data_IF_458330263134
#
_entry.id   IF_458330263134
#
_cell.length_a   1.000
_cell.length_b   1.000
_cell.length_c   1.000
_cell.angle_alpha   90.00
_cell.angle_beta   90.00
_cell.angle_gamma   90.00
#
_symmetry.space_group_name_H-M   'P 1'
#
loop_
_entity.id
_entity.type
_entity.pdbx_description
1 polymer ?
#
# COMPACT_ATOMS: atom_id res chain seq x y z
N UNK A 1 -38.22 -31.34 -51.01
CA UNK A 1 -37.60 -31.50 -52.27
C UNK A 1 -37.52 -29.42 -52.83
N UNK A 2 -37.02 -29.22 -53.61
CA UNK A 2 -36.07 -27.96 -53.81
C UNK A 2 -35.66 -27.58 -52.77
N UNK A 3 -33.95 -27.64 -52.90
CA UNK A 3 -32.93 -26.54 -54.28
C UNK A 3 -33.92 -25.58 -55.01
N UNK A 4 -32.70 -24.52 -54.94
CA UNK A 4 -31.34 -24.07 -54.56
C UNK A 4 -31.62 -22.28 -54.95
N UNK A 5 -30.02 -21.91 -54.27
CA UNK A 5 -28.50 -21.88 -54.36
C UNK A 5 -27.73 -20.54 -53.94
N UNK A 6 -26.60 -20.94 -53.86
CA UNK A 6 -25.33 -20.20 -53.38
C UNK A 6 -25.04 -18.42 -53.76
N UNK A 7 -24.65 -18.32 -52.57
CA UNK A 7 -23.55 -17.13 -53.59
C UNK A 7 -21.96 -17.28 -51.87
N UNK A 8 -21.43 -17.61 -52.53
CA UNK A 8 -20.16 -17.51 -51.57
C UNK A 8 -19.02 -16.22 -52.61
N UNK A 9 -18.86 -15.17 -51.67
CA UNK A 9 -17.72 -14.59 -52.40
C UNK A 9 -16.48 -14.62 -51.35
N UNK A 10 -14.97 -14.90 -51.83
CA UNK A 10 -13.86 -15.13 -51.17
C UNK A 10 -13.41 -13.70 -50.91
N UNK A 11 -12.67 -13.21 -49.65
CA UNK A 11 -11.86 -12.44 -50.10
C UNK A 11 -10.58 -12.57 -49.19
N UNK A 12 -9.77 -13.04 -50.05
CA UNK A 12 -7.95 -13.47 -49.21
C UNK A 12 -7.30 -12.55 -49.89
N UNK A 13 -6.77 -11.96 -48.94
CA UNK A 13 -5.25 -10.87 -49.19
C UNK A 13 -4.81 -10.58 -47.81
N UNK A 14 -4.15 -11.62 -47.00
CA UNK A 14 -2.76 -11.79 -47.08
C UNK A 14 -1.61 -11.10 -46.49
N UNK A 15 -1.28 -11.29 -46.76
CA UNK A 15 0.44 -10.91 -44.88
C UNK A 15 1.23 -9.58 -45.99
N UNK A 16 0.94 -8.87 -44.98
CA UNK A 16 1.73 -7.61 -45.14
C UNK A 16 2.56 -6.87 -43.48
N UNK A 17 3.42 -7.91 -43.31
CA UNK A 17 4.31 -7.37 -42.23
C UNK A 17 5.04 -5.72 -42.11
N UNK A 18 4.81 -5.24 -41.29
CA UNK A 18 5.48 -4.08 -40.99
C UNK A 18 5.53 -3.39 -39.44
N UNK A 19 6.29 -3.95 -38.92
CA UNK A 19 6.21 -3.11 -37.51
C UNK A 19 6.96 -1.98 -38.01
N UNK A 20 5.92 -0.90 -37.02
CA UNK A 20 6.31 0.65 -36.93
C UNK A 20 6.44 0.73 -35.77
N UNK A 21 7.47 0.78 -34.86
CA UNK A 21 6.94 1.00 -33.54
C UNK A 21 7.05 2.31 -33.19
N UNK A 22 5.80 2.66 -32.95
CA UNK A 22 4.91 4.14 -32.47
C UNK A 22 5.66 4.06 -31.74
N UNK A 23 6.11 4.77 -31.06
CA UNK A 23 7.15 5.48 -29.55
C UNK A 23 5.50 5.64 -28.75
N UNK A 24 5.39 4.94 -27.95
CA UNK A 24 4.50 5.03 -26.45
C UNK A 24 6.46 5.01 -25.87
N UNK A 25 7.09 6.36 -26.19
CA UNK A 25 7.17 6.99 -24.68
C UNK A 25 6.37 7.53 -24.23
N UNK A 26 6.34 6.13 -23.54
CA UNK A 26 5.57 6.04 -21.81
C UNK A 26 6.21 7.72 -21.03
N UNK A 27 5.56 8.82 -21.29
CA UNK A 27 5.95 9.51 -20.26
C UNK A 27 6.53 9.10 -19.23
N UNK A 28 8.06 9.12 -19.17
CA UNK A 28 8.55 8.58 -17.76
C UNK A 28 8.36 9.96 -16.98
N UNK A 29 7.37 9.65 -16.22
CA UNK A 29 6.56 10.85 -15.09
C UNK A 29 7.82 10.52 -14.28
N UNK A 30 8.72 11.87 -14.29
CA UNK A 30 9.12 12.19 -13.12
C UNK A 30 7.67 12.94 -12.59
N UNK A 31 7.42 12.14 -11.50
CA UNK A 31 6.24 12.20 -10.30
C UNK A 31 7.29 12.86 -9.58
N UNK A 32 5.99 14.37 -9.50
CA UNK A 32 6.34 15.29 -8.86
C UNK A 32 6.50 14.41 -7.14
N UNK A 33 8.20 14.88 -7.29
CA UNK A 33 8.95 14.22 -5.64
C UNK A 33 8.06 15.47 -4.69
N UNK A 34 7.11 15.28 -3.68
CA UNK A 34 6.73 16.06 -3.06
C UNK A 34 7.46 16.27 -2.42
N UNK A 35 8.85 17.24 -1.80
CA UNK A 35 9.61 17.58 -1.16
C UNK A 35 9.55 16.61 0.21
N UNK A 36 10.45 15.90 1.15
CA UNK A 36 10.01 14.69 2.10
C UNK A 36 9.75 15.76 3.02
N UNK A 37 8.74 15.47 3.88
CA UNK A 37 8.19 16.15 4.36
C UNK A 37 9.22 16.57 5.74
N UNK A 38 8.99 17.31 6.25
CA UNK A 38 10.20 18.12 7.20
C UNK A 38 10.42 16.99 8.44
N UNK A 39 11.30 16.32 8.74
CA UNK A 39 11.31 15.49 10.22
C UNK A 39 10.30 15.91 11.22
N UNK A 40 9.52 15.41 12.05
CA UNK A 40 8.23 15.79 12.90
C UNK A 40 9.70 15.91 13.74
N UNK A 41 9.02 17.39 15.13
CA UNK A 41 10.29 18.02 15.80
C UNK A 41 10.17 17.60 16.85
N UNK A 42 11.47 17.36 17.42
CA UNK A 42 11.81 15.98 18.48
C UNK A 42 10.83 16.31 20.05
N UNK A 43 10.02 15.85 20.60
CA UNK A 43 9.12 15.73 21.16
C UNK A 43 9.81 16.07 22.76
N UNK A 44 9.07 17.15 23.58
CA UNK A 44 9.69 17.14 25.14
C UNK A 44 9.65 15.73 25.27
N UNK A 45 10.58 15.90 26.51
CA UNK A 45 10.53 14.53 27.26
C UNK A 45 9.48 14.14 28.21
N UNK A 46 9.36 13.19 28.57
CA UNK A 46 8.17 12.77 29.59
C UNK A 46 7.85 13.65 30.74
N UNK A 47 9.08 13.46 31.28
CA UNK A 47 9.62 14.62 32.74
C UNK A 47 9.07 15.66 32.37
N UNK A 48 8.82 16.51 31.25
CA UNK A 48 8.59 17.83 31.26
C UNK A 48 7.49 18.17 30.30
N UNK A 49 6.75 17.30 30.47
CA UNK A 49 5.47 17.26 29.71
C UNK A 49 4.27 17.37 30.86
N UNK A 50 3.22 17.76 30.83
CA UNK A 50 2.20 17.73 31.74
C UNK A 50 1.00 16.67 31.09
N UNK A 51 0.28 16.02 32.16
CA UNK A 51 -0.36 14.68 32.05
C UNK A 51 -1.36 14.61 31.20
N UNK A 52 -1.90 15.96 30.87
CA UNK A 52 -2.79 16.17 29.24
C UNK A 52 -1.93 16.12 28.06
N UNK A 53 -0.89 17.11 28.19
CA UNK A 53 0.42 16.46 26.76
C UNK A 53 0.34 15.59 26.75
N UNK A 54 0.82 14.81 27.86
CA UNK A 54 1.40 13.10 27.80
C UNK A 54 -0.15 12.10 27.40
N UNK A 55 -1.40 12.03 27.89
CA UNK A 55 -2.13 11.63 27.40
C UNK A 55 -2.50 11.92 25.80
N UNK A 56 -2.21 13.35 25.36
CA UNK A 56 -2.60 13.36 23.74
C UNK A 56 -1.46 13.20 22.96
N UNK A 57 0.00 12.83 23.63
CA UNK A 57 1.12 12.00 22.87
C UNK A 57 0.44 10.80 22.96
N UNK A 58 0.14 10.80 24.06
CA UNK A 58 -0.47 8.88 23.78
C UNK A 58 -1.02 8.38 22.45
N UNK A 59 -2.71 8.97 22.76
CA UNK A 59 -3.72 9.05 21.87
C UNK A 59 -2.88 9.39 20.32
N UNK A 60 -1.91 10.18 20.44
CA UNK A 60 -1.73 10.88 18.66
C UNK A 60 -0.63 9.36 18.53
N UNK A 61 0.03 8.46 19.28
CA UNK A 61 1.16 7.59 19.12
C UNK A 61 0.45 6.58 18.92
N UNK A 62 -0.75 5.63 19.51
CA UNK A 62 -1.85 5.14 19.62
C UNK A 62 -2.39 4.72 18.03
N UNK A 63 -3.00 6.39 17.95
CA UNK A 63 -3.69 6.19 16.15
C UNK A 63 -2.67 6.07 15.29
N UNK A 64 -1.41 6.57 15.26
CA UNK A 64 -0.14 6.69 14.36
C UNK A 64 0.06 4.96 14.14
N UNK A 65 0.51 4.35 15.03
CA UNK A 65 0.14 2.77 15.10
C UNK A 65 -0.88 1.82 14.53
N UNK A 66 -2.07 2.12 14.69
CA UNK A 66 -3.12 1.30 14.38
C UNK A 66 -3.55 1.91 12.67
N UNK A 67 -3.01 3.00 12.48
CA UNK A 67 -2.96 3.31 10.84
C UNK A 67 -1.56 2.77 10.49
N UNK A 68 -0.19 2.28 11.29
CA UNK A 68 0.57 1.63 10.19
C UNK A 68 0.19 0.41 10.19
N UNK A 69 0.06 -0.37 11.28
CA UNK A 69 -0.40 -1.71 11.30
C UNK A 69 -1.62 -1.91 10.49
N UNK A 70 -2.90 -1.24 10.26
CA UNK A 70 -3.77 -1.39 9.36
C UNK A 70 -3.41 -1.46 7.68
N UNK A 71 -2.42 -0.43 7.41
CA UNK A 71 -1.79 -0.41 6.02
C UNK A 71 -0.82 -1.67 5.61
N UNK A 72 -0.03 -2.14 6.91
CA UNK A 72 0.79 -3.37 6.59
C UNK A 72 -0.41 -4.70 6.19
N UNK A 73 -1.15 -4.77 7.22
CA UNK A 73 -2.57 -5.61 6.71
C UNK A 73 -3.05 -5.84 5.53
N UNK A 74 -3.69 -4.38 4.92
CA UNK A 74 -3.74 -4.08 3.70
C UNK A 74 -2.80 -4.72 2.31
N UNK A 75 -1.88 -4.54 2.91
CA UNK A 75 -0.62 -5.29 2.04
C UNK A 75 -0.07 -6.58 1.91
N UNK A 76 -0.19 -7.26 2.84
CA UNK A 76 -0.10 -9.12 3.03
C UNK A 76 -1.04 -9.59 2.84
N UNK A 77 -2.67 -8.88 3.13
CA UNK A 77 -3.61 -9.40 2.53
C UNK A 77 -3.55 -9.30 0.46
N UNK A 78 -3.14 -8.29 0.34
CA UNK A 78 -3.19 -8.57 -0.90
C UNK A 78 -2.38 -8.98 -1.82
N UNK A 79 -1.03 -9.40 -1.04
CA UNK A 79 0.43 -10.14 -0.79
C UNK A 79 -0.35 -11.79 -1.20
N UNK A 80 -1.00 -12.34 -0.03
CA UNK A 80 -1.55 -13.48 -0.49
C UNK A 80 -2.95 -13.82 -1.13
N UNK A 81 -3.62 -12.76 -1.52
CA UNK A 81 -4.49 -12.89 -2.53
C UNK A 81 -4.21 -12.82 -3.86
N UNK A 82 -2.83 -12.65 -4.24
CA UNK A 82 -1.97 -13.04 -5.14
C UNK A 82 -0.93 -14.34 -5.24
N UNK A 83 -1.13 -15.32 -4.13
CA UNK A 83 -0.05 -16.29 -3.94
C UNK A 83 1.10 -16.00 -3.71
N UNK A 84 1.54 -14.52 -3.12
CA UNK A 84 3.33 -14.23 -3.46
C UNK A 84 3.35 -14.02 -1.92
N UNK A 85 4.28 -14.84 -1.42
CA UNK A 85 5.20 -14.56 0.08
C UNK A 85 6.90 -14.37 -0.39
N UNK A 86 7.08 -13.63 0.27
CA UNK A 86 8.26 -12.84 0.54
C UNK A 86 8.59 -13.02 2.23
N UNK A 87 10.21 -12.80 2.07
CA UNK A 87 11.04 -12.63 3.45
C UNK A 87 10.15 -11.33 4.39
N UNK A 88 9.69 -10.47 3.44
CA UNK A 88 9.72 -9.58 4.34
C UNK A 88 8.22 -9.80 5.16
N UNK A 89 7.03 -10.33 4.71
CA UNK A 89 6.27 -11.22 5.07
C UNK A 89 6.28 -11.36 6.11
N UNK A 90 7.13 -12.30 6.74
CA UNK A 90 7.75 -12.66 8.20
C UNK A 90 7.97 -11.51 9.00
N UNK A 91 8.61 -10.59 8.36
CA UNK A 91 8.92 -9.73 9.42
C UNK A 91 7.52 -8.82 9.69
N UNK A 92 6.45 -8.83 9.06
CA UNK A 92 5.55 -7.48 8.95
C UNK A 92 4.75 -8.59 10.35
N UNK A 93 4.52 -9.65 10.00
CA UNK A 93 3.73 -10.51 10.95
C UNK A 93 4.70 -10.71 12.61
N UNK A 94 5.55 -10.69 12.63
CA UNK A 94 6.22 -10.75 13.89
C UNK A 94 6.65 -9.09 14.10
N UNK A 95 6.46 -7.63 13.51
CA UNK A 95 6.15 -6.44 14.06
C UNK A 95 4.93 -6.10 14.64
N UNK A 96 3.66 -6.99 13.59
CA UNK A 96 2.34 -6.65 14.73
C UNK A 96 2.44 -6.88 16.22
N UNK A 97 2.64 -8.13 16.16
CA UNK A 97 2.53 -8.98 17.44
C UNK A 97 3.72 -7.73 18.33
N UNK A 98 4.41 -7.54 18.15
CA UNK A 98 5.34 -6.33 19.22
C UNK A 98 4.56 -4.83 19.05
N UNK A 99 4.17 -4.92 17.98
CA UNK A 99 3.01 -3.00 18.21
C UNK A 99 1.18 -3.66 18.68
N UNK A 100 0.81 -4.72 18.78
CA UNK A 100 -0.51 -4.93 19.76
C UNK A 100 0.27 -5.01 20.96
N UNK A 101 1.46 -5.58 21.85
CA UNK A 101 2.00 -4.92 23.15
C UNK A 101 2.43 -3.71 23.84
N UNK A 102 2.67 -3.00 22.17
CA UNK A 102 2.92 -1.79 22.59
C UNK A 102 1.78 -1.08 22.45
N UNK A 103 1.01 -1.10 21.78
CA UNK A 103 -0.61 -0.66 21.79
C UNK A 103 -0.95 -0.46 23.35
N UNK A 104 -1.19 -2.27 23.84
CA UNK A 104 -1.75 -2.29 24.65
C UNK A 104 -0.69 -1.37 25.99
N UNK A 105 0.65 -1.63 26.02
CA UNK A 105 1.07 -1.01 26.83
C UNK A 105 1.30 0.79 27.23
N UNK A 106 1.13 1.48 25.93
CA UNK A 106 0.21 2.49 25.55
C UNK A 106 -0.81 2.97 26.56
N UNK A 107 -2.00 1.95 26.07
CA UNK A 107 -3.93 2.04 26.68
C UNK A 107 -3.33 2.12 28.57
N UNK A 108 -2.40 0.75 28.67
CA UNK A 108 -1.96 0.87 30.30
C UNK A 108 -1.47 2.20 30.81
N UNK A 109 -0.61 2.48 30.25
CA UNK A 109 0.13 4.13 30.60
C UNK A 109 -0.91 5.61 30.56
N UNK A 110 -1.86 5.42 29.59
CA UNK A 110 -2.82 5.85 29.29
C UNK A 110 -3.84 6.22 30.21
N UNK A 111 -4.30 5.17 31.01
CA UNK A 111 -5.28 4.82 32.27
C UNK A 111 -4.53 4.65 33.61
N UNK A 112 -3.42 5.32 33.96
CA UNK A 112 -2.24 5.79 34.69
C UNK A 112 -2.23 6.96 35.12
N UNK A 113 -2.46 7.97 33.83
CA UNK A 113 -2.30 9.80 33.75
C UNK A 113 -3.41 10.33 34.25
#
# INVERSE_FOLDING_TARGET
>A
MKRTNSRITRNSGNAGARRRMASRECARTTACATPPAPPPAPRKPLRAMTPEETRAWIQGTRSALEQKQAREWAYLDHRAHRGIHILTDDAYEQDHQLEDDLLAMLGELEAHL
#
